data_IF_567320114897
#
_entry.id   IF_567320114897
#
_cell.length_a   1.000
_cell.length_b   1.000
_cell.length_c   1.000
_cell.angle_alpha   90.00
_cell.angle_beta   90.00
_cell.angle_gamma   90.00
#
_symmetry.space_group_name_H-M   'P 1'
#
loop_
_entity.id
_entity.type
_entity.pdbx_description
1 polymer ?
#
# COMPACT_ATOMS: atom_id res chain seq x y z
N UNK A 1 38.16 8.66 13.41
CA UNK A 1 37.90 7.77 13.30
C UNK A 1 36.62 7.31 12.37
N UNK A 2 36.67 7.54 10.76
CA UNK A 2 35.99 7.52 10.52
C UNK A 2 35.99 5.69 9.86
N UNK A 3 34.87 4.82 10.29
CA UNK A 3 34.72 3.49 9.59
C UNK A 3 34.19 3.18 8.25
N UNK A 4 34.93 2.94 7.96
CA UNK A 4 34.53 2.84 6.12
C UNK A 4 33.36 1.76 6.08
N UNK A 5 33.03 2.02 4.93
CA UNK A 5 31.92 1.00 4.57
C UNK A 5 32.08 0.06 3.78
N UNK A 6 32.04 -1.37 4.23
CA UNK A 6 32.45 -2.33 3.71
C UNK A 6 31.77 -3.79 4.65
N UNK A 7 30.77 -3.94 4.48
CA UNK A 7 29.77 -5.18 4.72
C UNK A 7 29.61 -6.22 4.19
N UNK A 8 30.77 -7.52 3.76
CA UNK A 8 30.52 -8.22 2.64
C UNK A 8 29.07 -8.77 2.75
N UNK A 9 28.17 -8.69 3.64
CA UNK A 9 26.86 -9.73 3.53
C UNK A 9 25.53 -9.03 2.47
N UNK A 10 25.87 -7.74 2.00
CA UNK A 10 24.97 -6.59 1.61
C UNK A 10 24.49 -7.56 -0.66
N UNK A 11 25.43 -8.57 -0.17
CA UNK A 11 25.29 -8.97 -2.30
C UNK A 11 24.50 -10.12 -2.24
N UNK A 12 23.41 -10.28 -1.22
CA UNK A 12 22.58 -11.49 -1.81
C UNK A 12 21.66 -11.80 -0.15
N UNK A 13 21.29 -11.17 0.96
CA UNK A 13 20.65 -11.63 2.13
C UNK A 13 19.59 -10.77 2.50
N UNK A 14 19.28 -9.84 1.67
CA UNK A 14 18.11 -9.48 2.02
C UNK A 14 17.10 -9.33 0.54
N UNK A 15 16.06 -9.45 1.16
CA UNK A 15 15.00 -9.94 -0.07
C UNK A 15 15.10 -8.03 -0.83
N UNK A 16 16.10 -8.02 -1.52
CA UNK A 16 16.09 -6.66 -2.37
C UNK A 16 14.50 -6.53 -3.34
N UNK A 17 13.94 -5.17 -2.33
CA UNK A 17 12.62 -5.06 -3.07
C UNK A 17 12.33 -4.71 -4.21
N UNK A 18 11.42 -5.27 -5.22
CA UNK A 18 11.34 -4.94 -6.90
C UNK A 18 11.58 -3.65 -6.54
N UNK A 19 12.39 -2.87 -7.37
CA UNK A 19 12.72 -1.47 -8.03
C UNK A 19 11.20 -1.00 -8.52
N UNK A 20 10.72 0.23 -7.75
CA UNK A 20 9.44 0.93 -7.89
C UNK A 20 8.63 0.38 -9.08
N UNK A 21 7.73 -0.76 -8.80
CA UNK A 21 6.85 -0.37 -10.03
C UNK A 21 6.14 0.45 -10.05
N UNK A 22 5.78 1.21 -11.27
CA UNK A 22 5.44 2.11 -11.51
C UNK A 22 3.66 1.43 -11.46
N UNK A 23 2.60 2.01 -10.91
CA UNK A 23 1.26 0.55 -11.37
C UNK A 23 0.90 0.92 -12.93
N UNK A 24 1.08 -0.34 -13.95
CA UNK A 24 0.34 -0.07 -15.51
C UNK A 24 -1.03 0.72 -15.06
N UNK A 25 -0.88 1.49 -15.84
CA UNK A 25 -2.19 2.21 -15.93
C UNK A 25 -3.45 1.38 -15.99
N UNK A 26 -4.74 1.79 -15.28
CA UNK A 26 -5.63 0.32 -15.62
C UNK A 26 -6.13 -0.06 -16.94
N UNK A 27 -5.79 -1.41 -17.15
CA UNK A 27 -6.15 -1.67 -18.82
C UNK A 27 -7.55 -1.35 -18.82
N UNK A 28 -7.92 -0.26 -19.59
CA UNK A 28 -9.49 -0.11 -19.08
C UNK A 28 -10.17 0.68 -18.26
N UNK A 29 -11.05 1.85 -18.93
CA UNK A 29 -12.24 2.54 -18.27
C UNK A 29 -12.40 1.73 -17.18
N UNK A 30 -12.63 1.40 -15.78
CA UNK A 30 -12.93 0.27 -14.97
C UNK A 30 -14.70 1.12 -15.08
N UNK A 31 -15.23 0.78 -15.98
CA UNK A 31 -16.68 1.08 -16.51
C UNK A 31 -17.66 -0.16 -15.05
N UNK A 32 -16.96 0.18 -13.60
CA UNK A 32 -17.47 0.12 -12.34
C UNK A 32 -18.25 1.24 -11.88
N UNK A 33 -19.28 1.46 -10.96
CA UNK A 33 -19.85 2.39 -10.43
C UNK A 33 -18.74 2.66 -9.65
N UNK A 34 -18.58 4.97 -9.76
CA UNK A 34 -17.26 5.03 -9.32
C UNK A 34 -17.13 4.46 -7.74
N UNK A 35 -15.56 4.25 -7.34
CA UNK A 35 -15.33 4.06 -6.54
C UNK A 35 -15.46 5.22 -5.63
N UNK A 36 -15.40 4.43 -4.31
CA UNK A 36 -15.48 5.49 -3.11
C UNK A 36 -14.41 5.50 -2.79
N UNK A 37 -13.81 7.05 -2.22
CA UNK A 37 -12.63 7.51 -1.87
C UNK A 37 -11.89 7.59 -0.91
N UNK A 38 -11.08 6.87 -0.46
CA UNK A 38 -10.45 6.54 0.73
C UNK A 38 -10.40 7.99 1.81
N UNK A 39 -10.86 7.25 2.97
CA UNK A 39 -10.98 9.04 3.79
C UNK A 39 -9.52 9.60 4.27
N UNK A 40 -8.68 8.78 3.88
CA UNK A 40 -7.05 9.23 4.67
C UNK A 40 -6.10 9.45 3.53
N UNK A 41 -6.24 8.66 2.60
CA UNK A 41 -5.39 9.12 1.18
C UNK A 41 -6.48 9.25 -0.24
N UNK A 42 -7.23 9.23 0.19
CA UNK A 42 -8.65 9.71 -1.24
C UNK A 42 -8.22 9.06 -2.30
N UNK A 43 -7.22 7.76 -2.51
CA UNK A 43 -7.27 6.99 -3.93
C UNK A 43 -8.63 5.94 -3.58
N UNK A 44 -8.96 5.46 -5.04
CA UNK A 44 -10.06 4.64 -4.96
C UNK A 44 -10.02 3.21 -4.46
N UNK A 45 -11.28 2.88 -3.50
CA UNK A 45 -11.52 1.87 -2.95
C UNK A 45 -11.99 0.60 -3.88
N UNK A 46 -11.83 -0.99 -3.12
CA UNK A 46 -12.38 -1.62 -3.95
C UNK A 46 -13.88 -1.17 -4.24
N UNK A 47 -14.15 -0.93 -3.00
CA UNK A 47 -15.94 -0.47 -2.84
C UNK A 47 -16.63 0.31 -3.73
N UNK A 48 -18.16 0.22 -4.56
CA UNK A 48 -18.39 1.39 -5.22
C UNK A 48 -18.96 2.23 -4.14
N UNK A 49 -19.19 3.52 -4.17
CA UNK A 49 -19.71 4.87 -3.32
C UNK A 49 -21.29 4.22 -3.14
N UNK A 50 -21.48 3.28 -3.66
CA UNK A 50 -23.09 2.77 -3.39
C UNK A 50 -23.00 1.63 -1.88
N UNK A 51 -22.15 1.56 -2.08
CA UNK A 51 -21.43 0.70 -0.49
C UNK A 51 -21.06 1.01 0.89
N UNK A 52 -22.18 0.87 1.71
CA UNK A 52 -22.53 1.59 2.72
C UNK A 52 -21.30 0.78 4.42
N UNK A 53 -20.69 2.11 4.38
CA UNK A 53 -19.36 1.70 5.85
C UNK A 53 -18.17 0.94 4.76
N UNK A 54 -17.94 1.41 3.69
CA UNK A 54 -16.51 0.96 3.56
C UNK A 54 -15.81 2.54 3.25
N UNK A 55 -14.97 3.12 3.90
CA UNK A 55 -14.43 3.86 4.04
C UNK A 55 -12.80 4.03 3.77
N UNK A 56 -12.49 2.87 3.85
CA UNK A 56 -10.80 2.22 3.71
C UNK A 56 -10.50 2.04 2.14
N UNK A 57 -9.40 2.07 1.71
CA UNK A 57 -8.53 1.85 0.60
C UNK A 57 -8.28 0.46 1.58
N UNK A 58 -7.74 -0.92 0.63
CA UNK A 58 -7.18 -2.19 1.38
C UNK A 58 -6.22 -1.49 2.01
N UNK A 59 -5.39 -0.88 1.55
CA UNK A 59 -3.54 -0.06 2.70
C UNK A 59 -4.02 -0.31 3.46
N UNK A 60 -5.11 1.18 3.63
CA UNK A 60 -5.35 1.79 4.86
C UNK A 60 -6.17 1.02 5.69
N UNK A 61 -6.97 -0.23 5.16
CA UNK A 61 -7.52 -0.90 6.38
C UNK A 61 -6.47 -2.37 7.50
N UNK A 62 -5.64 -2.13 6.28
CA UNK A 62 -4.65 -3.31 6.78
C UNK A 62 -3.83 -2.65 7.90
N UNK A 63 -3.24 -1.47 7.69
CA UNK A 63 -2.48 -0.49 8.64
C UNK A 63 -3.13 -0.46 10.02
N UNK A 64 -4.50 -0.09 9.61
CA UNK A 64 -5.55 0.50 11.17
C UNK A 64 -5.49 -0.89 12.20
N UNK A 65 -5.68 -1.96 11.49
CA UNK A 65 -6.00 -3.46 11.67
C UNK A 65 -4.68 -3.89 12.75
N UNK A 66 -3.33 -3.75 12.09
CA UNK A 66 -2.02 -3.88 12.52
C UNK A 66 -1.55 -2.53 13.68
N UNK A 67 -2.26 -1.69 13.48
CA UNK A 67 -1.89 -0.67 14.78
C UNK A 67 -2.85 -1.05 16.19
N UNK A 68 -4.27 -1.68 15.61
CA UNK A 68 -4.95 -2.23 16.91
C UNK A 68 -4.49 -3.49 17.12
N UNK A 69 -3.95 -4.30 17.11
CA UNK A 69 -3.32 -5.38 17.13
C UNK A 69 -2.21 -5.51 18.09
N UNK A 70 -1.42 -4.10 17.84
CA UNK A 70 -0.23 -4.20 18.60
C UNK A 70 -0.27 -2.95 20.07
N UNK A 71 -1.79 -2.53 19.67
CA UNK A 71 -1.72 -1.00 20.84
C UNK A 71 -2.06 -1.83 22.46
N UNK A 72 -2.13 -2.92 22.58
CA UNK A 72 -2.60 -3.44 23.71
C UNK A 72 -1.74 -3.16 25.59
#
# INVERSE_FOLDING_TARGET
MSRETDDPSDEGTYCEPPGRIEPAPPAGTAEGPPYAECVLCREPTEYPESAKGATLCPVCAWQEAGRTACSG
#
